data_IF_826199381421
#
_entry.id   IF_826199381421
#
_cell.length_a   1.000
_cell.length_b   1.000
_cell.length_c   1.000
_cell.angle_alpha   90.00
_cell.angle_beta   90.00
_cell.angle_gamma   90.00
#
_symmetry.space_group_name_H-M   'P 1'
#
loop_
_entity.id
_entity.type
_entity.pdbx_description
1 polymer ?
#
# COMPACT_ATOMS: atom_id res chain seq x y z
N UNK A 1 -38.75 0.27 5.78
CA UNK A 1 -36.92 0.98 6.32
C UNK A 1 -36.58 1.02 5.60
N UNK A 2 -35.94 1.83 4.96
CA UNK A 2 -34.58 2.24 4.53
C UNK A 2 -33.32 1.66 5.67
N UNK A 3 -32.58 0.91 5.60
CA UNK A 3 -31.50 1.01 6.31
C UNK A 3 -30.25 1.85 5.45
N UNK A 4 -29.51 2.23 6.76
CA UNK A 4 -28.84 2.93 6.31
C UNK A 4 -27.93 2.89 5.35
N UNK A 5 -27.46 3.24 4.62
CA UNK A 5 -25.92 2.78 3.67
C UNK A 5 -24.57 2.82 4.59
N UNK A 6 -24.59 1.05 4.29
CA UNK A 6 -23.47 0.30 5.42
C UNK A 6 -22.04 1.78 4.61
N UNK A 7 -21.83 2.70 5.13
CA UNK A 7 -20.95 3.72 5.37
C UNK A 7 -19.79 2.79 4.87
N UNK A 8 -18.95 3.00 4.15
CA UNK A 8 -17.43 2.35 3.42
C UNK A 8 -17.06 2.67 4.17
N UNK A 9 -15.72 1.87 5.12
CA UNK A 9 -15.07 2.21 6.15
C UNK A 9 -14.19 2.88 5.57
N UNK A 10 -13.97 4.26 6.35
CA UNK A 10 -12.57 5.14 6.02
C UNK A 10 -11.29 5.11 5.77
N UNK A 11 -10.94 3.76 6.71
CA UNK A 11 -9.75 2.95 5.94
C UNK A 11 -9.41 2.27 4.95
N UNK A 12 -10.46 1.87 4.14
CA UNK A 12 -10.44 1.42 2.79
C UNK A 12 -9.97 2.92 1.78
N UNK A 13 -10.72 3.96 1.95
CA UNK A 13 -10.25 5.17 1.44
C UNK A 13 -8.93 5.49 1.60
N UNK A 14 -8.84 5.53 2.88
CA UNK A 14 -7.19 5.91 3.89
C UNK A 14 -5.94 5.20 2.80
N UNK A 15 -6.36 3.60 3.11
CA UNK A 15 -5.08 2.88 2.47
C UNK A 15 -5.07 2.97 0.62
N UNK A 16 -6.32 3.30 0.11
CA UNK A 16 -6.26 3.58 -1.11
C UNK A 16 -5.25 4.75 -1.60
N UNK A 17 -5.71 5.98 -0.84
CA UNK A 17 -4.74 7.68 -1.03
C UNK A 17 -3.65 6.99 -0.72
N UNK A 18 -3.53 6.11 0.13
CA UNK A 18 -1.50 5.66 0.31
C UNK A 18 -1.20 5.19 -0.48
N UNK A 19 -1.51 3.97 -1.02
CA UNK A 19 -0.83 3.16 -1.61
C UNK A 19 -1.00 3.82 -3.08
N UNK A 20 -1.94 4.71 -3.49
CA UNK A 20 -1.99 6.05 -4.61
C UNK A 20 -0.39 6.86 -4.37
N UNK A 21 -0.40 7.40 -3.25
CA UNK A 21 0.86 7.97 -3.16
C UNK A 21 1.64 7.79 -3.05
N UNK A 22 2.25 6.30 -2.19
CA UNK A 22 3.33 5.22 -2.47
C UNK A 22 3.80 5.11 -3.78
N UNK A 23 2.97 4.85 -4.29
CA UNK A 23 3.09 4.29 -6.10
C UNK A 23 3.46 5.27 -7.12
N UNK A 24 2.63 6.76 -6.62
CA UNK A 24 3.45 7.69 -7.40
C UNK A 24 4.85 7.78 -6.69
N UNK A 25 4.88 8.09 -5.69
CA UNK A 25 6.68 8.26 -5.31
C UNK A 25 7.80 7.06 -5.24
N UNK A 26 7.13 6.08 -5.20
CA UNK A 26 7.88 4.68 -6.27
C UNK A 26 8.64 5.21 -7.51
N UNK A 27 7.56 5.47 -8.05
CA UNK A 27 7.76 5.71 -10.03
C UNK A 27 8.55 6.93 -9.91
N UNK A 28 8.39 8.17 -8.92
CA UNK A 28 9.52 9.37 -9.24
C UNK A 28 10.86 9.02 -8.77
N UNK A 29 10.71 8.01 -7.48
CA UNK A 29 12.27 7.66 -7.08
C UNK A 29 12.97 6.63 -7.78
N UNK A 30 12.17 6.03 -8.73
CA UNK A 30 12.72 5.07 -10.21
C UNK A 30 13.07 5.78 -11.62
N UNK A 31 12.39 7.41 -11.64
CA UNK A 31 12.67 7.69 -12.47
C UNK A 31 13.91 8.67 -12.53
N UNK A 32 14.16 9.06 -10.76
CA UNK A 32 15.21 9.73 -10.74
C UNK A 32 16.43 9.31 -10.09
N UNK A 33 16.80 7.51 -10.80
CA UNK A 33 17.74 7.06 -9.58
C UNK A 33 18.84 6.77 -10.79
N UNK A 34 20.06 7.39 -10.54
CA UNK A 34 20.93 7.69 -11.27
C UNK A 34 21.78 6.30 -11.08
N UNK A 35 21.46 5.33 -10.37
CA UNK A 35 22.55 3.95 -10.76
C UNK A 35 21.39 2.82 -10.86
N UNK A 36 22.23 1.63 -11.39
CA UNK A 36 21.62 0.86 -11.64
C UNK A 36 20.52 0.09 -10.83
N UNK A 37 19.12 0.13 -10.98
CA UNK A 37 18.43 -0.80 -10.54
C UNK A 37 18.01 -2.20 -10.09
N UNK A 38 18.69 -2.35 -8.95
CA UNK A 38 19.06 -4.02 -8.76
C UNK A 38 17.48 -4.84 -8.87
N UNK A 39 17.49 -5.89 -8.83
CA UNK A 39 16.26 -6.76 -8.62
C UNK A 39 15.21 -6.66 -7.46
N UNK A 40 15.72 -5.87 -6.51
CA UNK A 40 15.02 -5.43 -5.28
C UNK A 40 14.39 -4.03 -5.79
N UNK A 41 14.84 -2.88 -6.11
CA UNK A 41 14.66 -1.55 -6.76
C UNK A 41 12.95 -2.36 -8.38
N UNK A 42 13.38 -3.30 -9.22
CA UNK A 42 12.48 -3.99 -9.67
C UNK A 42 11.48 -4.44 -9.06
N UNK A 43 11.37 -4.84 -7.58
CA UNK A 43 10.21 -5.63 -6.89
C UNK A 43 9.44 -4.12 -5.82
N UNK A 44 10.31 -2.85 -5.69
CA UNK A 44 9.23 -1.83 -5.72
C UNK A 44 8.56 -1.53 -6.68
N UNK A 45 9.10 -1.59 -8.10
CA UNK A 45 8.15 -1.07 -9.22
C UNK A 45 7.24 -2.17 -9.30
N UNK A 46 7.15 -3.00 -9.46
CA UNK A 46 6.23 -4.18 -9.32
C UNK A 46 4.84 -4.36 -8.24
N UNK A 47 5.45 -3.71 -7.06
CA UNK A 47 4.57 -3.77 -5.60
C UNK A 47 4.06 -2.55 -6.17
N UNK A 48 4.30 -1.15 -6.60
CA UNK A 48 3.77 -0.09 -6.78
C UNK A 48 2.41 -0.79 -8.16
N UNK A 49 3.30 -0.90 -9.07
CA UNK A 49 2.36 -1.50 -10.34
C UNK A 49 0.67 -2.07 -9.43
N UNK A 50 1.30 -3.18 -9.01
CA UNK A 50 0.09 -4.11 -8.52
C UNK A 50 -0.76 -3.66 -7.13
N UNK A 51 -0.08 -2.39 -6.91
CA UNK A 51 -1.00 -1.88 -5.87
C UNK A 51 -2.06 -0.81 -6.72
N UNK A 52 -1.53 -0.20 -7.43
CA UNK A 52 -2.20 0.53 -8.27
C UNK A 52 -3.46 -0.63 -8.49
N UNK A 53 -3.34 -1.62 -9.90
CA UNK A 53 -3.77 -2.40 -10.22
C UNK A 53 -5.32 -2.92 -9.17
N UNK A 54 -4.64 -3.23 -8.00
CA UNK A 54 -5.13 -4.22 -7.08
C UNK A 54 -6.28 -2.93 -6.03
N UNK A 55 -6.02 -1.76 -6.09
CA UNK A 55 -6.51 -0.75 -5.75
C UNK A 55 -7.69 -0.38 -5.89
N UNK A 56 -8.08 -0.48 -7.26
CA UNK A 56 -9.70 -0.22 -7.97
C UNK A 56 -10.59 -1.63 -7.56
N UNK A 57 -10.11 -2.74 -7.62
CA UNK A 57 -11.31 -4.20 -6.91
C UNK A 57 -11.42 -3.71 -5.74
N UNK A 58 -9.96 -3.25 -5.30
CA UNK A 58 -10.41 -3.36 -3.66
C UNK A 58 -11.36 -2.21 -3.41
N UNK A 59 -11.18 -1.08 -3.93
CA UNK A 59 -12.62 -0.27 -4.05
C UNK A 59 -14.05 -0.83 -4.43
N UNK A 60 -14.24 -1.47 -5.34
CA UNK A 60 -15.07 -2.27 -5.42
C UNK A 60 -15.93 -3.25 -4.75
N UNK A 61 -14.80 -3.83 -2.91
CA UNK A 61 -15.22 -4.44 -2.28
C UNK A 61 -15.29 -5.95 -2.19
N UNK A 62 -13.92 -6.01 -3.34
CA UNK A 62 -13.62 -7.27 -3.31
C UNK A 62 -12.25 -8.11 -2.37
N UNK A 63 -12.80 -8.90 -1.85
CA UNK A 63 -11.85 -9.18 -0.36
C UNK A 63 -10.61 -9.66 -0.51
N UNK A 64 -10.49 -10.14 -2.09
CA UNK A 64 -9.41 -10.90 -2.71
C UNK A 64 -8.02 -9.54 -2.84
N UNK A 65 -8.44 -9.04 -3.26
CA UNK A 65 -8.16 -7.57 -3.73
C UNK A 65 -7.54 -6.80 -2.91
N UNK A 66 -8.06 -7.19 -1.03
CA UNK A 66 -7.17 -6.58 -0.04
C UNK A 66 -6.38 -7.51 0.06
N UNK A 67 -5.97 -8.90 0.07
CA UNK A 67 -5.00 -9.43 0.41
C UNK A 67 -3.84 -9.33 -0.47
N UNK A 68 -4.35 -9.29 -1.67
CA UNK A 68 -3.18 -8.77 -2.86
C UNK A 68 -2.62 -7.15 -2.14
N UNK A 69 -3.52 -6.29 -1.98
CA UNK A 69 -3.15 -5.17 -1.70
C UNK A 69 -1.99 -5.76 -0.81
N UNK A 70 -2.18 -5.66 0.69
CA UNK A 70 -1.77 -6.43 1.49
C UNK A 70 -0.33 -7.07 1.52
N UNK A 71 -0.13 -8.21 0.74
CA UNK A 71 1.03 -8.61 -0.31
C UNK A 71 1.86 -7.66 -0.90
N UNK A 72 1.31 -6.48 -1.68
CA UNK A 72 2.05 -6.09 -2.35
C UNK A 72 2.19 -4.76 -1.99
N UNK A 73 1.69 -4.09 -0.40
CA UNK A 73 2.45 -3.28 0.23
C UNK A 73 3.69 -3.92 1.52
N UNK A 74 4.07 -5.20 1.82
CA UNK A 74 5.33 -5.45 2.26
C UNK A 74 6.00 -5.87 1.43
N UNK A 75 5.90 -6.23 0.32
CA UNK A 75 7.11 -6.17 -0.88
C UNK A 75 7.39 -4.77 -1.14
N UNK A 76 6.50 -3.51 -0.96
CA UNK A 76 6.97 -2.13 -1.13
C UNK A 76 7.68 -1.74 -0.16
N UNK A 77 7.48 -2.26 1.29
CA UNK A 77 8.38 -2.10 2.17
C UNK A 77 9.70 -2.80 2.53
N UNK A 78 9.59 -3.68 1.85
CA UNK A 78 10.70 -4.70 1.99
C UNK A 78 12.03 -4.26 0.54
N UNK A 79 11.54 -3.53 -0.70
CA UNK A 79 11.85 -2.88 -1.19
C UNK A 79 12.33 -1.62 -1.75
N UNK A 80 11.69 -0.55 -0.23
CA UNK A 80 11.97 0.77 -0.73
C UNK A 80 13.15 1.18 -0.20
N UNK A 81 13.94 0.89 0.84
CA UNK A 81 15.51 1.24 0.99
C UNK A 81 16.67 0.94 -0.39
N UNK A 82 16.07 -0.33 -0.90
CA UNK A 82 17.00 -0.76 -2.02
C UNK A 82 16.32 0.13 -3.14
N UNK A 83 15.53 0.78 -3.30
CA UNK A 83 14.52 2.07 -4.49
C UNK A 83 15.40 3.33 -3.68
N UNK A 84 15.61 3.71 -2.92
CA UNK A 84 15.72 4.72 -2.64
C UNK A 84 17.52 4.97 -2.31
N UNK A 85 18.51 3.56 -2.21
CA UNK A 85 20.11 3.56 -2.13
C UNK A 85 20.07 3.69 -3.36
N UNK A 86 19.47 3.77 -4.65
CA UNK A 86 19.50 4.33 -6.06
C UNK A 86 19.46 5.64 -6.67
N UNK A 87 19.66 6.43 -5.07
CA UNK A 87 19.27 7.79 -5.83
C UNK A 87 20.62 8.57 -5.47
N UNK A 88 21.57 9.04 -5.85
CA UNK A 88 23.08 9.25 -5.23
C UNK A 88 22.68 10.71 -4.25
N UNK A 89 21.58 10.81 -4.57
CA UNK A 89 21.37 12.29 -3.44
C UNK A 89 21.13 12.04 -1.91
N UNK A 90 21.79 12.95 -0.96
CA UNK A 90 21.56 13.25 0.51
C UNK A 90 20.68 12.88 0.86
N UNK A 91 19.38 13.31 -0.20
CA UNK A 91 18.19 13.11 0.66
C UNK A 91 17.60 11.67 0.15
N UNK A 92 18.63 10.71 -0.45
CA UNK A 92 18.09 8.85 -0.03
C UNK A 92 17.43 8.41 1.22
N UNK A 93 18.10 8.58 2.18
CA UNK A 93 17.71 8.05 3.38
C UNK A 93 16.23 8.55 4.07
N UNK A 94 15.55 9.64 3.73
CA UNK A 94 14.78 10.22 4.07
C UNK A 94 13.60 9.78 2.89
N UNK A 95 13.71 9.81 1.76
CA UNK A 95 12.61 9.35 0.38
C UNK A 95 12.35 7.88 0.85
N UNK A 96 13.46 6.74 1.14
CA UNK A 96 13.34 5.45 1.56
C UNK A 96 12.66 5.45 3.23
N UNK A 97 12.92 6.25 3.92
CA UNK A 97 11.85 5.97 5.26
C UNK A 97 10.37 6.76 4.95
N UNK A 98 10.40 7.75 4.34
CA UNK A 98 8.68 8.32 3.89
C UNK A 98 7.98 7.29 2.74
N UNK A 99 9.26 6.73 2.09
CA UNK A 99 8.38 5.46 1.36
C UNK A 99 7.60 4.22 2.36
N UNK A 100 8.63 3.90 3.10
CA UNK A 100 8.41 2.55 3.85
C UNK A 100 6.95 3.22 4.75
N UNK A 101 7.11 4.71 5.54
CA UNK A 101 6.24 4.80 6.30
C UNK A 101 4.87 4.23 5.15
N UNK A 102 4.66 5.11 4.20
CA UNK A 102 3.83 5.03 3.36
C UNK A 102 3.15 3.71 3.26
N UNK A 103 4.26 2.64 2.47
CA UNK A 103 3.40 1.36 2.89
C UNK A 103 3.02 0.99 3.92
N UNK A 104 4.01 1.00 4.99
CA UNK A 104 3.01 0.59 6.54
C UNK A 104 2.17 1.52 7.18
N UNK A 105 1.45 2.27 6.84
CA UNK A 105 0.18 3.25 6.90
C UNK A 105 -0.78 2.26 5.55
N UNK A 106 -0.46 1.93 4.61
CA UNK A 106 -1.36 0.89 3.94
C UNK A 106 -1.69 -0.40 4.74
N UNK A 107 -0.51 -1.04 5.37
CA UNK A 107 -0.39 -2.31 6.00
C UNK A 107 -1.98 -2.20 7.33
N UNK A 108 -1.41 -1.28 7.96
CA UNK A 108 -1.79 -0.87 9.21
C UNK A 108 -3.51 -0.42 9.30
N UNK A 109 -3.86 0.30 8.08
CA UNK A 109 -4.97 0.77 7.59
C UNK A 109 -5.97 -0.44 7.14
N UNK A 110 -5.44 -1.35 6.16
CA UNK A 110 -6.04 -2.70 6.00
C UNK A 110 -6.22 -3.68 7.12
N UNK A 111 -4.97 -4.01 8.04
CA UNK A 111 -5.12 -4.68 8.94
C UNK A 111 -6.55 -4.32 10.05
N UNK A 112 -6.03 -2.60 10.07
CA UNK A 112 -7.23 -2.11 11.34
C UNK A 112 -8.81 -2.32 10.62
N UNK A 113 -9.08 -2.42 9.18
CA UNK A 113 -10.10 -3.06 8.37
C UNK A 113 -10.86 -4.52 8.79
N UNK A 114 -9.67 -5.25 8.52
CA UNK A 114 -9.81 -6.37 8.89
C UNK A 114 -10.53 -7.21 9.92
N UNK A 115 -9.52 -6.77 11.14
CA UNK A 115 -9.83 -6.38 12.30
C UNK A 115 -11.17 -6.23 13.11
N UNK A 116 -11.94 -4.59 12.19
CA UNK A 116 -13.15 -4.20 12.86
C UNK A 116 -14.29 -5.57 11.70
N UNK A 117 -14.07 -5.86 10.98
CA UNK A 117 -15.01 -6.70 9.79
C UNK A 117 -15.15 -7.98 10.86
N UNK A 118 -13.76 -8.60 11.19
CA UNK A 118 -13.49 -10.11 12.38
C UNK A 118 -14.60 -9.79 13.49
N UNK A 119 -14.65 -8.66 14.02
CA UNK A 119 -15.61 -8.51 15.43
C UNK A 119 -16.39 -8.28 15.04
N UNK A 120 -17.28 -7.73 14.01
CA UNK A 120 -18.45 -7.32 13.91
C UNK A 120 -19.26 -8.99 13.44
N UNK A 121 -18.08 -9.98 12.61
CA UNK A 121 -18.94 -11.33 12.43
C UNK A 121 -19.10 -11.84 13.55
N UNK A 122 -18.32 -11.83 14.24
CA UNK A 122 -18.11 -12.73 15.70
C UNK A 122 -19.32 -12.20 16.61
N UNK A 123 -19.72 -10.62 17.18
CA UNK A 123 -20.39 -10.04 17.74
C UNK A 123 -21.92 -10.85 16.97
N UNK A 124 -21.50 -10.63 16.32
CA UNK A 124 -23.50 -11.34 15.45
C UNK A 124 -23.36 -13.16 15.26
N UNK A 125 -22.77 -13.49 16.16
CA UNK A 125 -22.57 -15.43 15.92
C UNK A 125 -22.72 -15.57 17.85
N UNK A 126 -22.42 -14.97 18.69
CA UNK A 126 -22.72 -15.01 20.22
C UNK A 126 -24.05 -14.52 20.55
#
# INVERSE_FOLDING_TARGET
MSLPPLQRPRAVDGAFACAVAGSALAAVLLGVADRSISYLGMGAAVAAVASLVLAFPMRVGRPWARIGLFVSALFGVLCAPAVANAVGSSAAPVLGAVLVAAWAVVIALLARADVRDYVVVCDMRG
#
